data_IF_701385859663
#
_entry.id   IF_701385859663
#
_cell.length_a   1.000
_cell.length_b   1.000
_cell.length_c   1.000
_cell.angle_alpha   90.00
_cell.angle_beta   90.00
_cell.angle_gamma   90.00
#
_symmetry.space_group_name_H-M   'P 1'
#
loop_
_entity.id
_entity.type
_entity.pdbx_description
1 polymer ?
#
# COMPACT_ATOMS: atom_id res chain seq x y z
N UNK A 1 -2.22 -13.46 -19.38
CA UNK A 1 -2.77 -13.76 -18.22
C UNK A 1 -4.32 -13.79 -18.01
N UNK A 2 -4.61 -15.17 -17.13
CA UNK A 2 -6.03 -14.74 -17.25
C UNK A 2 -6.43 -14.64 -15.71
N UNK A 3 -7.45 -13.81 -15.72
CA UNK A 3 -8.14 -13.45 -14.49
C UNK A 3 -8.41 -14.88 -13.54
N UNK A 4 -8.29 -14.89 -12.34
CA UNK A 4 -8.47 -16.13 -11.49
C UNK A 4 -9.32 -15.63 -10.13
N UNK A 5 -9.03 -14.38 -9.61
CA UNK A 5 -10.04 -13.53 -8.90
C UNK A 5 -10.01 -12.07 -8.77
N UNK A 6 -11.24 -12.10 -8.06
CA UNK A 6 -10.80 -9.88 -8.81
C UNK A 6 -12.30 -9.71 -7.60
N UNK A 7 -11.89 -8.75 -6.64
CA UNK A 7 -12.43 -8.22 -5.24
C UNK A 7 -12.61 -6.93 -5.62
N UNK A 8 -13.88 -6.29 -5.01
CA UNK A 8 -13.40 -5.02 -4.95
C UNK A 8 -14.04 -4.29 -3.48
N UNK A 9 -13.10 -3.54 -2.58
CA UNK A 9 -13.77 -3.43 -1.53
C UNK A 9 -13.95 -2.06 -1.05
N UNK A 10 -14.24 -1.19 -0.11
CA UNK A 10 -14.32 0.52 0.18
C UNK A 10 -13.69 0.47 2.02
N UNK A 11 -13.30 1.08 1.98
CA UNK A 11 -12.69 1.13 3.38
C UNK A 11 -13.03 2.88 3.92
N UNK A 12 -13.28 3.38 5.26
CA UNK A 12 -13.23 4.44 5.70
C UNK A 12 -12.36 4.95 5.81
N UNK A 13 -12.56 6.38 6.41
CA UNK A 13 -11.01 7.29 7.14
C UNK A 13 -10.67 6.25 8.60
N UNK A 14 -9.25 6.51 8.96
CA UNK A 14 -8.71 5.54 9.78
C UNK A 14 -9.01 4.34 10.41
N UNK A 15 -9.57 3.38 9.20
CA UNK A 15 -9.50 2.05 9.40
C UNK A 15 -8.08 1.31 9.88
N UNK A 16 -8.07 0.97 10.47
CA UNK A 16 -6.43 0.03 10.78
C UNK A 16 -6.89 -1.00 11.14
N UNK A 17 -5.98 -2.65 10.11
CA UNK A 17 -6.22 -3.89 9.99
C UNK A 17 -6.27 -4.59 9.01
N UNK A 18 -6.62 -5.86 8.91
CA UNK A 18 -6.39 -6.78 8.14
C UNK A 18 -7.93 -7.44 7.50
N UNK A 19 -7.07 -7.31 5.72
CA UNK A 19 -8.48 -8.33 5.05
C UNK A 19 -7.62 -9.52 4.79
N UNK A 20 -8.72 -10.06 4.65
CA UNK A 20 -7.65 -11.46 3.86
C UNK A 20 -8.62 -12.51 3.35
N UNK A 21 -8.13 -12.56 1.89
CA UNK A 21 -8.79 -13.49 0.86
C UNK A 21 -7.83 -14.82 0.61
N UNK A 22 -8.92 -15.07 0.40
CA UNK A 22 -8.48 -16.85 -0.23
C UNK A 22 -8.72 -17.33 -1.31
N UNK A 23 -7.60 -17.50 -2.23
CA UNK A 23 -7.69 -18.25 -3.70
C UNK A 23 -7.43 -19.40 -3.98
N UNK A 24 -8.31 -20.41 -4.91
CA UNK A 24 -7.68 -22.09 -4.78
C UNK A 24 -7.08 -21.70 -6.25
N UNK A 25 -5.54 -21.99 -6.14
CA UNK A 25 -5.06 -22.28 -7.39
C UNK A 25 -5.01 -23.81 -7.63
N UNK A 26 -6.53 -24.42 -8.60
CA UNK A 26 -6.50 -25.65 -8.71
C UNK A 26 -5.42 -26.04 -9.75
N UNK A 27 -4.83 -25.68 -10.87
CA UNK A 27 -3.72 -25.75 -11.49
C UNK A 27 -2.35 -25.10 -11.53
N UNK A 28 -0.94 -25.50 -11.78
CA UNK A 28 0.33 -24.91 -11.67
C UNK A 28 -0.18 -23.88 -12.54
N UNK A 29 0.34 -22.83 -12.11
CA UNK A 29 0.77 -21.90 -12.39
C UNK A 29 2.28 -21.17 -13.22
N UNK A 30 2.67 -21.08 -14.50
CA UNK A 30 3.88 -20.81 -15.02
C UNK A 30 4.08 -19.25 -14.37
N UNK A 31 2.85 -18.42 -14.24
CA UNK A 31 3.02 -16.87 -13.79
C UNK A 31 1.66 -16.82 -13.14
N UNK A 32 1.68 -16.08 -11.53
CA UNK A 32 1.17 -15.56 -11.04
C UNK A 32 1.27 -13.72 -10.84
N UNK A 33 0.39 -13.21 -10.90
CA UNK A 33 0.42 -11.51 -10.65
C UNK A 33 -0.76 -11.31 -9.71
N UNK A 34 -0.63 -10.79 -8.57
CA UNK A 34 -1.68 -10.24 -7.29
C UNK A 34 -1.40 -8.90 -7.35
N UNK A 35 -2.59 -8.14 -8.21
CA UNK A 35 -2.71 -6.60 -8.23
C UNK A 35 -3.78 -5.91 -7.41
N UNK A 36 -3.12 -5.00 -6.49
CA UNK A 36 -3.52 -3.85 -5.69
C UNK A 36 -3.65 -2.51 -6.11
N UNK A 37 -4.67 -2.02 -6.42
CA UNK A 37 -4.89 -0.90 -6.84
C UNK A 37 -5.95 -0.04 -5.81
N UNK A 38 -5.75 1.17 -5.44
CA UNK A 38 -6.57 2.04 -4.56
C UNK A 38 -6.69 3.38 -5.07
N UNK A 39 -7.65 3.69 -4.44
CA UNK A 39 -8.23 5.07 -4.48
C UNK A 39 -7.00 5.96 -3.42
N UNK A 40 -6.84 7.76 -3.73
CA UNK A 40 -6.13 8.19 -2.40
C UNK A 40 -5.21 8.04 -1.74
N UNK A 41 -4.09 7.51 -2.29
CA UNK A 41 -3.03 7.31 -2.21
C UNK A 41 -2.12 8.11 -1.48
N UNK A 42 -2.43 9.35 -1.44
CA UNK A 42 -2.07 10.55 -0.73
C UNK A 42 -3.06 11.31 -0.99
N UNK A 43 -3.40 12.79 0.06
CA UNK A 43 -3.55 13.98 0.23
C UNK A 43 -2.67 14.51 -0.07
N UNK A 44 -2.29 15.88 -0.47
CA UNK A 44 -1.01 16.76 -0.38
C UNK A 44 -1.49 18.12 -0.81
N UNK A 45 -1.25 18.53 0.93
CA UNK A 45 -1.45 19.89 1.27
C UNK A 45 -0.38 20.71 0.64
N UNK A 46 -0.85 21.67 -0.74
CA UNK A 46 0.53 22.18 -1.36
C UNK A 46 -0.32 24.05 -1.13
N UNK A 47 0.71 24.73 -0.49
CA UNK A 47 0.75 25.93 -0.46
C UNK A 47 0.32 26.98 -1.81
N UNK A 48 0.75 26.24 -2.86
CA UNK A 48 0.59 27.01 -4.12
C UNK A 48 -0.55 26.63 -4.71
N UNK A 49 -1.62 27.40 -5.30
CA UNK A 49 -2.72 27.54 -5.75
C UNK A 49 -3.89 26.15 -5.43
N UNK A 50 -5.09 27.06 -5.53
CA UNK A 50 -6.48 25.88 -4.83
C UNK A 50 -6.39 24.16 -5.38
N UNK A 51 -5.28 23.58 -4.93
CA UNK A 51 -5.65 22.18 -5.53
C UNK A 51 -6.52 21.90 -4.91
N UNK A 52 -7.52 20.77 -5.12
CA UNK A 52 -8.71 20.17 -4.63
C UNK A 52 -8.53 19.63 -3.70
N UNK A 53 -7.12 19.17 -3.26
CA UNK A 53 -6.59 18.74 -2.24
C UNK A 53 -6.68 19.36 -1.02
N UNK A 54 -6.54 21.09 -1.28
CA UNK A 54 -6.35 21.72 -0.22
C UNK A 54 -7.82 22.22 0.66
N UNK A 55 -8.70 22.01 -0.37
CA UNK A 55 -10.05 22.03 -0.41
C UNK A 55 -10.67 20.86 0.78
N UNK A 56 -10.25 19.96 0.39
CA UNK A 56 -10.54 18.30 0.91
C UNK A 56 -10.10 18.44 2.34
N UNK A 57 -8.63 18.89 2.50
CA UNK A 57 -7.95 18.83 3.93
C UNK A 57 -8.65 19.80 4.72
N UNK A 58 -9.22 20.69 4.06
CA UNK A 58 -9.39 21.88 5.17
C UNK A 58 -10.98 21.64 5.45
N UNK A 59 -11.51 20.88 4.33
CA UNK A 59 -13.14 20.49 4.99
C UNK A 59 -12.63 19.16 5.76
N UNK A 60 -12.12 18.35 5.78
CA UNK A 60 -11.33 17.22 7.15
C UNK A 60 -10.88 17.67 8.22
N UNK A 61 -10.39 18.74 8.43
CA UNK A 61 -10.06 19.61 9.65
C UNK A 61 -10.19 20.33 9.93
N UNK A 62 -11.47 21.01 9.32
CA UNK A 62 -12.14 22.45 9.63
C UNK A 62 -11.45 23.54 9.07
N UNK A 63 -10.01 23.50 9.65
CA UNK A 63 -9.34 24.63 9.66
C UNK A 63 -8.05 24.51 9.68
N UNK A 64 -6.67 25.10 8.88
CA UNK A 64 -4.96 24.54 8.80
C UNK A 64 -4.48 24.68 10.26
N UNK A 65 -4.92 25.52 11.19
CA UNK A 65 -4.61 25.59 12.58
C UNK A 65 -4.79 23.89 13.24
N UNK A 66 -5.99 23.40 12.90
CA UNK A 66 -6.78 22.29 13.35
C UNK A 66 -5.55 21.06 12.74
N UNK A 67 -5.44 21.00 11.76
CA UNK A 67 -4.66 19.91 10.84
C UNK A 67 -3.12 19.94 11.60
N UNK A 68 -2.78 21.58 11.52
CA UNK A 68 -1.55 21.09 12.39
C UNK A 68 -0.95 20.90 14.09
N UNK A 69 -2.20 20.46 14.62
CA UNK A 69 -2.56 20.02 15.96
C UNK A 69 -2.66 18.42 16.03
N UNK A 70 -2.15 18.16 15.24
CA UNK A 70 -2.56 16.53 14.47
C UNK A 70 -1.89 15.52 16.30
N UNK A 71 -2.78 14.91 16.89
CA UNK A 71 -2.50 13.99 18.64
C UNK A 71 -1.15 13.29 18.21
N UNK A 72 -0.88 12.58 17.11
CA UNK A 72 0.19 11.66 17.40
C UNK A 72 1.51 12.56 17.04
N UNK A 73 1.83 14.18 16.70
CA UNK A 73 2.81 14.32 17.12
C UNK A 73 3.09 14.53 18.14
N UNK A 74 4.16 13.89 18.82
CA UNK A 74 4.18 14.43 19.88
C UNK A 74 5.51 15.55 20.25
N UNK A 75 6.10 16.00 21.13
CA UNK A 75 7.14 17.03 21.16
C UNK A 75 8.53 16.21 20.56
N UNK A 76 8.58 14.93 21.38
CA UNK A 76 9.89 14.04 21.23
C UNK A 76 10.15 13.24 19.55
N UNK A 77 8.92 13.07 18.97
CA UNK A 77 8.67 12.75 17.30
C UNK A 77 9.24 14.23 16.79
N UNK A 78 8.31 15.35 16.94
CA UNK A 78 8.79 16.69 16.41
C UNK A 78 10.50 16.75 16.55
N UNK A 79 11.08 16.80 17.06
CA UNK A 79 12.65 17.09 17.60
C UNK A 79 13.49 16.34 16.68
N UNK A 80 12.82 15.08 16.85
CA UNK A 80 13.63 13.78 15.96
C UNK A 80 13.35 14.36 14.81
N UNK A 81 12.07 14.18 14.11
CA UNK A 81 11.78 14.66 12.94
C UNK A 81 12.57 16.08 12.05
N UNK A 82 12.92 16.83 13.10
CA UNK A 82 13.30 18.39 12.58
C UNK A 82 14.73 17.76 12.77
N UNK A 83 15.61 17.07 13.61
CA UNK A 83 17.02 16.67 13.33
C UNK A 83 17.23 15.74 12.10
N UNK A 84 16.87 14.62 11.73
CA UNK A 84 16.74 14.05 10.61
C UNK A 84 16.03 14.62 9.26
N UNK A 85 15.13 15.54 9.05
CA UNK A 85 15.01 15.67 7.81
C UNK A 85 16.09 16.60 7.67
N UNK A 86 16.62 17.55 9.16
CA UNK A 86 18.08 18.77 8.59
C UNK A 86 19.25 17.87 7.64
N UNK A 87 19.18 16.66 8.64
CA UNK A 87 20.52 16.34 8.23
C UNK A 87 20.41 15.70 7.09
N UNK A 88 19.56 14.97 6.24
CA UNK A 88 19.05 14.66 5.19
C UNK A 88 19.20 15.73 3.98
N UNK A 89 18.38 16.70 4.22
CA UNK A 89 18.48 18.10 3.26
C UNK A 89 19.59 18.73 3.23
N UNK A 90 20.62 19.21 4.37
CA UNK A 90 21.83 19.78 4.47
C UNK A 90 21.48 21.24 4.70
N UNK A 91 19.93 21.56 5.59
CA UNK A 91 19.27 22.50 5.86
C UNK A 91 18.25 22.73 7.09
N UNK A 92 18.29 23.42 7.77
CA UNK A 92 17.43 23.74 9.18
C UNK A 92 16.00 23.59 8.76
N UNK A 93 15.33 22.88 9.00
CA UNK A 93 13.74 22.86 8.87
C UNK A 93 13.12 23.50 9.98
N UNK A 94 12.32 24.61 10.27
CA UNK A 94 11.60 24.57 11.71
C UNK A 94 10.66 23.52 12.07
N UNK A 95 10.04 23.52 13.33
CA UNK A 95 9.41 23.09 13.57
C UNK A 95 8.26 22.84 13.76
N UNK A 96 7.42 24.06 12.64
CA UNK A 96 6.35 24.16 11.55
C UNK A 96 6.41 23.31 10.23
N UNK A 97 7.59 23.36 9.39
CA UNK A 97 7.52 22.70 8.70
C UNK A 97 7.86 20.99 9.11
N UNK A 98 8.57 20.66 10.14
CA UNK A 98 8.41 19.31 10.82
C UNK A 98 7.39 18.89 10.72
N UNK A 99 6.33 19.70 11.12
CA UNK A 99 5.02 19.23 11.71
C UNK A 99 4.20 18.84 10.41
N UNK A 100 4.19 19.83 9.88
CA UNK A 100 3.58 19.70 8.11
C UNK A 100 3.93 18.36 7.74
N UNK A 101 5.22 17.98 7.89
CA UNK A 101 5.56 17.02 6.71
C UNK A 101 4.81 15.24 7.78
N UNK A 102 4.79 15.78 9.11
CA UNK A 102 4.76 14.54 10.17
C UNK A 102 2.93 13.97 9.83
N UNK A 103 1.98 15.49 10.01
CA UNK A 103 0.58 15.33 9.43
C UNK A 103 0.28 14.74 8.68
N UNK A 104 1.19 15.03 7.29
CA UNK A 104 1.01 14.69 5.80
C UNK A 104 1.13 13.35 5.59
N UNK A 105 2.76 12.78 6.60
CA UNK A 105 3.10 11.67 6.77
C UNK A 105 1.51 10.62 7.76
N UNK A 106 1.32 10.91 8.24
CA UNK A 106 0.51 10.20 9.57
C UNK A 106 -0.53 10.00 9.05
N UNK A 107 -1.64 11.13 8.69
CA UNK A 107 -3.04 11.16 8.20
C UNK A 107 -3.44 11.31 7.09
N UNK A 108 -2.47 11.93 5.69
CA UNK A 108 -2.95 12.55 4.19
C UNK A 108 -2.42 11.08 3.36
N UNK A 109 -2.18 9.96 4.38
CA UNK A 109 -1.75 9.00 2.91
C UNK A 109 -2.78 7.59 3.37
N UNK A 110 -3.16 6.94 2.18
CA UNK A 110 -3.89 5.88 2.48
C UNK A 110 -2.49 4.67 2.47
N UNK A 111 -2.30 4.12 3.43
CA UNK A 111 -0.90 2.72 3.34
C UNK A 111 -1.48 1.54 3.53
N UNK A 112 -1.79 0.53 2.30
CA UNK A 112 -2.01 -0.57 2.02
C UNK A 112 -1.04 -1.19 1.53
N UNK A 113 -0.49 -2.34 2.24
CA UNK A 113 0.05 -3.70 1.95
C UNK A 113 -0.26 -4.53 1.56
N UNK A 114 -0.04 -5.42 0.23
CA UNK A 114 -0.19 -6.73 0.15
C UNK A 114 0.69 -7.57 0.63
N UNK A 115 0.18 -8.97 1.59
CA UNK A 115 1.09 -10.18 1.94
C UNK A 115 0.59 -11.45 1.41
N UNK A 116 1.89 -12.01 0.86
CA UNK A 116 0.91 -13.24 0.28
C UNK A 116 1.52 -14.35 0.55
N UNK A 117 0.55 -15.43 1.06
CA UNK A 117 1.50 -16.86 1.69
C UNK A 117 0.77 -17.86 0.46
N UNK A 118 1.40 -18.85 0.11
CA UNK A 118 1.33 -20.11 -0.57
C UNK A 118 0.90 -21.35 0.24
N UNK A 119 0.09 -21.79 0.12
CA UNK A 119 0.14 -23.60 1.43
C UNK A 119 0.32 -23.03 2.49
N UNK A 120 0.31 -22.11 3.08
CA UNK A 120 0.78 -21.33 4.26
C UNK A 120 2.11 -20.72 5.01
N UNK A 121 2.67 -21.17 3.50
CA UNK A 121 4.44 -20.14 3.99
C UNK A 121 4.05 -18.94 3.41
N UNK A 122 4.82 -18.18 3.74
CA UNK A 122 5.05 -16.74 3.29
C UNK A 122 5.90 -17.12 2.04
N UNK A 123 5.36 -15.94 0.76
CA UNK A 123 5.64 -15.75 -0.48
C UNK A 123 5.68 -14.80 -1.08
N UNK A 124 5.77 -13.25 -0.18
CA UNK A 124 6.11 -12.07 -0.27
C UNK A 124 5.56 -10.75 0.33
N UNK A 125 5.71 -9.80 0.75
CA UNK A 125 5.38 -8.24 1.18
C UNK A 125 5.63 -7.57 -0.17
N UNK A 126 4.87 -6.73 -0.71
CA UNK A 126 5.56 -5.39 -0.99
C UNK A 126 4.80 -4.02 -0.13
N UNK A 127 6.25 -3.55 0.67
CA UNK A 127 5.99 -2.55 1.89
C UNK A 127 6.65 -1.18 0.76
N UNK A 128 5.71 -0.37 -0.29
CA UNK A 128 5.83 0.63 -1.01
C UNK A 128 4.88 1.60 -1.28
N UNK A 129 5.36 2.52 -0.83
CA UNK A 129 4.00 3.92 -1.08
C UNK A 129 3.64 4.24 -2.61
N UNK A 130 2.61 2.90 -2.88
CA UNK A 130 2.07 3.48 -4.30
C UNK A 130 0.85 2.51 -4.63
N UNK A 131 -0.27 3.33 -4.75
CA UNK A 131 -1.25 2.69 -4.97
C UNK A 131 -1.55 1.69 -5.73
N UNK A 132 -0.91 1.57 -6.64
CA UNK A 132 -0.68 0.52 -7.98
C UNK A 132 0.51 -0.33 -7.40
N UNK A 133 0.08 -1.87 -7.31
CA UNK A 133 1.49 -2.55 -6.80
C UNK A 133 0.59 -3.83 -7.53
N UNK A 134 1.98 -4.58 -7.67
CA UNK A 134 2.09 -6.08 -8.67
C UNK A 134 2.90 -7.17 -7.60
N UNK A 135 2.58 -8.15 -7.49
CA UNK A 135 3.56 -9.28 -6.91
C UNK A 135 3.52 -10.51 -8.11
N UNK A 136 4.31 -10.12 -8.92
CA UNK A 136 4.57 -10.85 -9.80
C UNK A 136 5.55 -12.27 -9.36
N UNK A 137 5.41 -13.55 -9.70
CA UNK A 137 6.14 -14.54 -9.62
C UNK A 137 5.67 -14.91 -11.13
N UNK A 138 7.33 -15.12 -11.77
CA UNK A 138 7.29 -16.58 -12.95
C UNK A 138 8.52 -16.40 -12.80
N UNK A 139 8.96 -17.80 -13.82
CA UNK A 139 10.35 -18.50 -13.58
C UNK A 139 11.25 -17.16 -14.22
N UNK A 140 12.36 -16.99 -13.17
CA UNK A 140 13.84 -16.59 -13.40
C UNK A 140 13.21 -15.27 -13.54
N UNK A 141 12.28 -14.52 -12.30
CA UNK A 141 11.82 -13.32 -12.20
C UNK A 141 10.91 -13.02 -10.94
N UNK A 142 10.91 -12.55 -10.25
CA UNK A 142 10.03 -12.28 -9.02
C UNK A 142 10.36 -10.98 -8.63
N UNK A 143 9.01 -10.12 -7.97
CA UNK A 143 8.83 -8.73 -7.65
C UNK A 143 9.68 -8.61 -6.62
N UNK A 144 10.25 -7.25 -5.93
CA UNK A 144 11.12 -6.84 -5.09
C UNK A 144 10.13 -7.23 -3.80
N UNK A 145 10.23 -8.10 -3.16
CA UNK A 145 10.12 -8.08 -1.34
C UNK A 145 9.14 -10.02 -1.58
N UNK A 146 9.47 -10.46 -2.93
CA UNK A 146 8.77 -11.94 -2.71
C UNK A 146 9.74 -12.61 -3.27
N UNK A 147 9.39 -13.92 -2.80
CA UNK A 147 10.12 -15.17 -2.90
C UNK A 147 10.45 -15.96 -3.76
N UNK A 148 11.31 -16.61 -4.50
CA UNK A 148 10.95 -17.91 -5.91
C UNK A 148 10.46 -18.50 -5.49
N UNK A 149 9.15 -18.96 -6.24
CA UNK A 149 8.12 -20.39 -5.82
C UNK A 149 8.69 -21.15 -6.97
N UNK A 150 9.12 -22.52 -6.79
CA UNK A 150 8.98 -23.56 -7.49
C UNK A 150 7.62 -24.12 -8.26
N UNK A 151 6.55 -24.21 -7.32
CA UNK A 151 5.19 -24.31 -7.89
C UNK A 151 4.34 -23.48 -7.81
N UNK A 152 3.54 -22.73 -8.65
CA UNK A 152 2.34 -22.15 -7.67
C UNK A 152 1.05 -22.71 -7.92
N UNK A 153 0.75 -23.51 -7.06
CA UNK A 153 -0.78 -23.75 -7.28
C UNK A 153 -0.77 -24.67 -5.52
N UNK A 154 -2.18 -24.56 -5.36
CA UNK A 154 -3.01 -24.82 -3.75
C UNK A 154 -3.78 -23.33 -3.48
N UNK A 155 -3.66 -23.68 -1.91
CA UNK A 155 -3.95 -22.43 -1.56
C UNK A 155 -3.25 -20.95 -1.62
N UNK A 156 -3.89 -19.59 -1.97
CA UNK A 156 -3.20 -18.89 -1.74
C UNK A 156 -4.04 -17.90 -0.94
N UNK A 157 -3.43 -17.22 0.21
CA UNK A 157 -4.10 -16.32 0.82
C UNK A 157 -3.21 -14.98 1.22
N UNK A 158 -3.82 -13.39 0.48
CA UNK A 158 -3.74 -12.63 0.39
C UNK A 158 -4.21 -11.68 1.59
N UNK A 159 -3.70 -11.01 2.25
CA UNK A 159 -3.55 -9.98 3.17
C UNK A 159 -3.46 -9.03 3.59
N UNK A 160 -4.16 -7.93 3.22
CA UNK A 160 -4.27 -6.65 2.95
C UNK A 160 -4.29 -5.86 4.39
N UNK A 161 -2.44 -5.70 4.70
CA UNK A 161 -2.03 -4.68 5.66
C UNK A 161 -2.70 -3.42 5.50
N UNK A 162 -4.03 -3.19 6.36
CA UNK A 162 -3.68 -1.34 6.36
C UNK A 162 -3.54 -0.51 7.17
N UNK A 163 -2.44 0.57 7.28
CA UNK A 163 -1.80 0.62 8.36
C UNK A 163 -2.64 2.11 8.69
N UNK A 164 -3.47 2.57 7.26
CA UNK A 164 -4.12 4.14 7.08
C UNK A 164 -4.89 4.49 5.77
N UNK A 165 -6.15 4.86 6.53
CA UNK A 165 -6.48 5.49 5.69
C UNK A 165 -6.94 6.85 5.72
N UNK A 166 -6.63 7.75 4.52
CA UNK A 166 -6.67 8.91 4.37
C UNK A 166 -8.35 9.78 4.38
N UNK A 167 -9.09 8.94 3.80
CA UNK A 167 -10.60 9.08 3.41
C UNK A 167 -11.41 8.58 3.32
N UNK A 168 -12.69 8.42 3.46
CA UNK A 168 -13.97 8.26 3.90
C UNK A 168 -13.87 7.60 2.03
N UNK A 169 -14.66 6.52 2.12
CA UNK A 169 -14.90 5.51 1.29
C UNK A 169 -13.68 5.42 -0.14
N UNK A 170 -12.78 5.33 0.16
CA UNK A 170 -11.41 4.23 -0.31
C UNK A 170 -11.71 3.26 -0.88
N UNK A 171 -11.51 3.20 -1.88
CA UNK A 171 -12.07 1.89 -2.68
C UNK A 171 -10.42 1.38 -3.25
N UNK A 172 -10.31 0.30 -3.11
CA UNK A 172 -9.40 -0.57 -3.95
C UNK A 172 -10.15 -1.82 -4.03
N UNK A 173 -9.17 -2.41 -5.12
CA UNK A 173 -9.29 -3.53 -6.39
C UNK A 173 -8.16 -4.58 -5.91
N UNK A 174 -8.51 -5.76 -5.75
CA UNK A 174 -7.41 -7.00 -6.06
C UNK A 174 -7.58 -7.61 -6.85
N UNK A 175 -6.78 -7.91 -7.71
CA UNK A 175 -7.01 -9.01 -8.74
C UNK A 175 -5.99 -9.96 -8.83
N UNK A 176 -6.14 -11.37 -8.53
CA UNK A 176 -4.88 -12.27 -8.84
C UNK A 176 -5.15 -12.54 -10.42
N UNK A 177 -4.55 -12.96 -10.97
CA UNK A 177 -4.32 -13.30 -12.51
C UNK A 177 -3.01 -14.32 -12.41
N UNK A 178 -3.57 -15.32 -13.41
CA UNK A 178 -2.46 -16.60 -13.85
C UNK A 178 -2.03 -16.96 -15.01
N UNK A 179 -1.50 -17.30 -15.38
CA UNK A 179 -0.83 -18.13 -16.82
C UNK A 179 -0.83 -19.74 -16.57
N UNK A 180 -1.02 -20.47 -16.92
CA UNK A 180 -1.21 -21.68 -16.59
C UNK A 180 0.24 -22.42 -17.42
N UNK A 181 0.61 -23.50 -16.88
CA UNK A 181 1.83 -24.19 -16.97
C UNK A 181 1.46 -25.02 -18.22
N UNK A 182 2.13 -24.41 -19.09
CA UNK A 182 2.12 -25.74 -20.83
C UNK A 182 2.58 -27.10 -20.11
N UNK A 183 1.46 -28.26 -20.34
CA UNK A 183 1.62 -29.18 -19.92
C UNK A 183 2.78 -29.76 -21.10
N UNK A 184 3.55 -29.33 -21.99
CA UNK A 184 4.14 -29.73 -23.12
C UNK A 184 5.63 -29.99 -22.63
N UNK A 185 6.28 -29.68 -21.86
CA UNK A 185 7.57 -30.05 -21.44
C UNK A 185 7.97 -31.26 -20.09
N UNK A 186 7.46 -32.30 -20.88
CA UNK A 186 7.55 -33.94 -20.10
C UNK A 186 7.76 -34.77 -20.73
N UNK A 187 8.51 -34.54 -22.01
CA UNK A 187 8.89 -35.31 -22.90
C UNK A 187 10.62 -35.35 -22.90
N UNK A 188 11.13 -36.74 -22.23
CA UNK A 188 12.85 -37.37 -21.47
C UNK A 188 13.34 -36.23 -22.17
#
# INVERSE_FOLDING_TARGET
MNELYCVEGTLNKNFMGQITYTVCLENPCAELDIHLTYDYAELRYRDEQASPDKSEILQIYGSEEHYLECPAITPAVLEKTVREVSDMSGYVISEAEARKFLVYDIDMKTEIHPLAMLNGEFIGCIHKQKADRHMIFRRGYTSHGCIPQERMEGVLKITLLVFNVARDHTRYTLTVSGRKEDRRVQTL
#
